data_IF_073263462682
#
_entry.id   IF_073263462682
#
_cell.length_a   1.000
_cell.length_b   1.000
_cell.length_c   1.000
_cell.angle_alpha   90.00
_cell.angle_beta   90.00
_cell.angle_gamma   90.00
#
_symmetry.space_group_name_H-M   'P 1'
#
loop_
_entity.id
_entity.type
_entity.pdbx_description
1 polymer ?
#
# COMPACT_ATOMS: atom_id res chain seq x y z
N UNK A 1 -20.84 3.05 -10.31
CA UNK A 1 -20.51 4.42 -10.65
C UNK A 1 -19.00 4.44 -11.54
N UNK A 2 -19.18 4.92 -12.62
CA UNK A 2 -17.91 4.91 -13.06
C UNK A 2 -16.63 5.42 -12.75
N UNK A 3 -15.58 5.17 -12.73
CA UNK A 3 -14.26 5.78 -11.98
C UNK A 3 -14.05 6.91 -13.27
N UNK A 4 -13.80 8.50 -13.06
CA UNK A 4 -13.44 9.53 -13.71
C UNK A 4 -12.13 9.16 -15.17
N UNK A 5 -11.83 9.23 -16.11
CA UNK A 5 -10.75 8.88 -16.87
C UNK A 5 -9.60 9.22 -15.64
N UNK A 6 -8.64 8.40 -16.29
CA UNK A 6 -6.85 8.80 -15.55
C UNK A 6 -6.38 10.12 -16.64
N UNK A 7 -5.99 11.06 -16.13
CA UNK A 7 -4.83 11.83 -16.77
C UNK A 7 -3.75 11.26 -17.58
N UNK A 8 -3.68 11.99 -18.54
CA UNK A 8 -2.81 11.33 -19.31
C UNK A 8 -1.44 11.59 -18.92
N UNK A 9 -0.06 10.28 -19.10
CA UNK A 9 0.91 10.22 -18.80
C UNK A 9 1.93 11.33 -19.50
N UNK A 10 2.79 11.92 -19.04
CA UNK A 10 3.89 12.56 -20.04
C UNK A 10 5.13 11.57 -20.10
N UNK A 11 5.89 11.43 -20.98
CA UNK A 11 7.16 11.31 -21.35
C UNK A 11 8.53 11.63 -20.93
N UNK A 12 8.51 13.62 -20.55
CA UNK A 12 8.88 14.42 -19.99
C UNK A 12 8.20 14.86 -18.71
N UNK A 13 9.28 15.18 -17.15
CA UNK A 13 8.97 15.79 -16.47
C UNK A 13 8.43 17.38 -16.79
N UNK A 14 7.12 17.28 -15.83
CA UNK A 14 6.74 18.82 -15.77
C UNK A 14 7.37 19.66 -14.96
N UNK A 15 8.31 20.92 -15.91
CA UNK A 15 8.64 21.83 -15.21
C UNK A 15 8.70 21.98 -13.52
N UNK A 16 9.82 22.08 -12.89
CA UNK A 16 9.64 22.26 -11.46
C UNK A 16 10.31 24.01 -10.98
N UNK A 17 9.63 24.68 -10.24
CA UNK A 17 10.55 25.84 -9.72
C UNK A 17 11.71 25.44 -8.22
N UNK A 18 11.88 23.96 -7.90
CA UNK A 18 12.51 23.46 -6.86
C UNK A 18 13.73 22.88 -8.02
N UNK A 19 15.08 23.89 -7.97
CA UNK A 19 16.12 23.31 -8.66
C UNK A 19 17.06 22.29 -7.86
N UNK A 20 16.87 21.64 -6.62
CA UNK A 20 17.43 20.14 -6.24
C UNK A 20 16.10 19.17 -7.48
N UNK A 21 14.90 19.24 -7.25
CA UNK A 21 14.28 18.49 -7.64
C UNK A 21 14.10 18.48 -8.69
N UNK A 22 14.61 19.39 -10.24
CA UNK A 22 14.61 19.74 -11.13
C UNK A 22 16.29 18.79 -11.52
N UNK A 23 17.22 19.02 -11.03
CA UNK A 23 18.94 18.57 -11.44
C UNK A 23 18.36 16.89 -11.15
N UNK A 24 18.23 16.39 -9.99
CA UNK A 24 17.25 14.64 -9.74
C UNK A 24 16.38 14.27 -10.60
N UNK A 25 15.45 14.88 -11.25
CA UNK A 25 14.70 14.85 -12.58
C UNK A 25 15.05 14.45 -13.73
N UNK A 26 16.59 15.46 -14.08
CA UNK A 26 17.28 15.66 -15.02
C UNK A 26 17.91 14.45 -15.15
N UNK A 27 18.35 14.28 -13.98
CA UNK A 27 19.71 12.95 -13.88
C UNK A 27 19.01 11.56 -14.40
N UNK A 28 17.52 10.99 -13.66
CA UNK A 28 16.63 10.73 -13.88
C UNK A 28 16.58 10.33 -15.37
N UNK A 29 15.75 11.14 -15.99
CA UNK A 29 15.43 11.58 -17.17
C UNK A 29 16.56 11.01 -18.44
N UNK A 30 17.58 11.39 -18.30
CA UNK A 30 18.50 11.64 -19.02
C UNK A 30 19.46 10.11 -19.26
N UNK A 31 19.33 9.37 -17.58
CA UNK A 31 20.52 8.09 -17.10
C UNK A 31 19.59 7.01 -17.15
N UNK A 32 18.19 6.90 -16.73
CA UNK A 32 17.48 5.88 -16.90
C UNK A 32 16.67 6.17 -17.60
N UNK A 33 15.68 6.98 -17.94
CA UNK A 33 14.46 6.65 -18.72
C UNK A 33 14.83 6.92 -20.54
N UNK A 34 15.43 7.94 -21.17
CA UNK A 34 15.72 8.00 -22.45
C UNK A 34 16.42 7.15 -22.86
N UNK A 35 17.18 6.64 -21.95
CA UNK A 35 18.16 5.27 -22.63
C UNK A 35 17.45 4.25 -22.91
N UNK A 36 16.38 4.06 -21.91
CA UNK A 36 15.22 2.98 -21.87
C UNK A 36 14.45 2.89 -23.11
N UNK A 37 14.34 4.32 -23.71
CA UNK A 37 13.09 4.03 -25.06
C UNK A 37 13.89 3.95 -26.50
N UNK A 38 15.54 4.15 -25.83
CA UNK A 38 16.33 3.85 -27.14
C UNK A 38 15.92 2.01 -27.55
N UNK A 39 16.19 1.76 -28.87
CA UNK A 39 16.59 0.15 -29.10
C UNK A 39 17.81 -0.28 -29.03
N UNK A 40 17.82 -1.38 -28.31
CA UNK A 40 18.66 -2.19 -27.49
C UNK A 40 20.16 -2.08 -28.08
N UNK A 41 20.25 -2.24 -29.66
CA UNK A 41 21.65 -1.92 -30.58
C UNK A 41 22.33 -0.30 -29.94
N UNK A 42 21.42 0.98 -29.56
CA UNK A 42 21.87 2.36 -29.25
C UNK A 42 21.92 2.28 -27.95
N UNK A 43 21.07 0.90 -27.05
CA UNK A 43 21.43 1.39 -26.11
C UNK A 43 22.88 0.98 -25.48
N UNK A 44 23.41 -0.31 -26.06
CA UNK A 44 24.77 -0.83 -25.81
C UNK A 44 25.84 0.26 -26.53
N UNK A 45 25.85 0.98 -27.52
CA UNK A 45 26.24 1.96 -27.59
C UNK A 45 26.77 3.03 -26.79
N UNK A 46 25.56 3.31 -26.58
CA UNK A 46 25.67 4.47 -25.59
C UNK A 46 26.01 4.46 -24.33
N UNK A 47 26.17 3.05 -23.70
CA UNK A 47 26.83 2.30 -22.42
C UNK A 47 28.42 1.72 -22.70
N UNK A 48 29.11 2.05 -24.13
CA UNK A 48 29.91 1.32 -24.51
C UNK A 48 30.77 2.42 -24.11
N UNK A 49 31.86 1.77 -22.98
CA UNK A 49 33.09 2.89 -23.14
C UNK A 49 33.70 2.95 -24.27
N UNK A 50 34.53 1.95 -24.80
CA UNK A 50 34.95 2.67 -26.41
C UNK A 50 34.35 3.27 -27.85
N UNK A 51 32.95 4.03 -27.27
CA UNK A 51 32.42 4.46 -28.19
C UNK A 51 32.46 5.78 -27.82
N UNK A 52 32.91 6.39 -26.78
CA UNK A 52 32.55 7.62 -25.96
C UNK A 52 33.43 8.66 -27.43
N UNK A 53 34.04 8.84 -27.57
CA UNK A 53 34.50 9.59 -28.48
C UNK A 53 34.02 9.69 -29.98
N UNK A 54 32.91 8.24 -30.45
CA UNK A 54 32.66 8.55 -31.49
C UNK A 54 30.89 9.22 -31.08
N UNK A 55 30.51 8.66 -29.83
CA UNK A 55 29.27 9.52 -29.84
C UNK A 55 29.31 11.19 -29.50
N UNK A 56 30.40 11.63 -29.14
CA UNK A 56 30.80 13.05 -28.96
C UNK A 56 30.71 13.47 -30.14
N UNK A 57 31.29 12.61 -30.97
CA UNK A 57 31.06 13.44 -32.85
C UNK A 57 29.44 12.71 -33.24
N UNK A 58 28.86 12.00 -33.09
CA UNK A 58 27.79 11.47 -33.66
C UNK A 58 26.73 11.02 -32.18
N UNK A 59 26.05 12.07 -32.16
CA UNK A 59 24.98 11.69 -30.55
C UNK A 59 23.97 10.65 -31.05
N UNK A 60 23.66 10.16 -30.07
CA UNK A 60 22.42 9.73 -30.55
C UNK A 60 21.26 10.44 -29.99
N UNK A 61 20.24 10.83 -30.67
CA UNK A 61 19.17 12.16 -30.66
C UNK A 61 17.89 10.89 -30.49
N UNK A 62 17.13 11.15 -29.79
CA UNK A 62 15.48 10.71 -29.49
C UNK A 62 14.81 12.18 -29.79
N UNK A 63 13.54 11.61 -30.24
CA UNK A 63 12.86 12.68 -29.96
C UNK A 63 11.79 11.76 -29.10
N UNK A 64 11.31 12.77 -28.66
CA UNK A 64 10.18 12.73 -27.22
C UNK A 64 8.68 13.64 -27.11
N UNK A 65 7.84 13.58 -27.00
CA UNK A 65 6.61 14.92 -27.19
C UNK A 65 6.84 16.08 -28.51
N UNK A 66 7.55 15.95 -29.39
CA UNK A 66 8.34 16.56 -30.42
C UNK A 66 9.25 17.76 -30.00
N UNK A 67 10.23 17.08 -29.16
CA UNK A 67 11.73 17.57 -28.73
C UNK A 67 12.19 16.41 -28.82
N UNK A 68 13.48 17.53 -29.55
CA UNK A 68 14.71 16.22 -29.77
C UNK A 68 15.75 16.56 -28.15
N UNK A 69 16.32 15.48 -27.96
CA UNK A 69 16.75 14.81 -26.88
C UNK A 69 18.15 14.56 -27.16
N UNK A 70 19.15 15.58 -26.81
CA UNK A 70 20.95 14.53 -27.60
C UNK A 70 20.93 13.44 -26.39
N UNK A 71 22.00 13.00 -26.25
CA UNK A 71 22.22 11.56 -24.97
C UNK A 71 23.96 11.84 -25.19
N UNK A 72 24.19 11.59 -24.22
CA UNK A 72 25.72 11.85 -24.10
C UNK A 72 26.09 10.34 -23.42
N UNK A 73 27.37 10.04 -23.96
CA UNK A 73 28.10 8.79 -23.29
C UNK A 73 27.15 8.13 -21.79
N UNK A 74 27.09 7.60 -21.58
CA UNK A 74 26.88 7.12 -19.91
C UNK A 74 27.82 5.67 -19.55
N UNK A 75 28.32 5.83 -18.38
CA UNK A 75 29.07 4.49 -17.58
C UNK A 75 28.21 4.44 -16.48
N UNK A 76 28.55 2.86 -17.00
CA UNK A 76 27.56 2.10 -16.41
C UNK A 76 27.59 2.04 -14.63
N UNK A 77 29.05 1.93 -14.42
CA UNK A 77 29.63 1.64 -13.48
C UNK A 77 29.43 2.58 -12.37
N UNK A 78 30.02 3.60 -13.09
CA UNK A 78 30.62 4.48 -11.93
C UNK A 78 29.77 5.84 -12.84
N UNK A 79 28.99 5.93 -13.68
CA UNK A 79 28.21 7.82 -13.99
C UNK A 79 27.11 7.31 -13.82
N UNK A 80 26.73 6.58 -13.16
CA UNK A 80 24.93 6.33 -12.85
C UNK A 80 24.78 6.36 -11.36
N UNK A 81 23.99 6.98 -10.61
CA UNK A 81 23.91 6.67 -9.41
C UNK A 81 22.24 4.96 -9.18
N UNK A 82 22.87 4.32 -8.45
CA UNK A 82 21.76 3.81 -7.70
C UNK A 82 20.75 4.57 -8.00
N UNK A 83 19.32 3.71 -8.85
CA UNK A 83 18.03 4.21 -9.26
C UNK A 83 17.30 4.15 -7.87
N UNK A 84 17.90 3.37 -7.16
CA UNK A 84 16.76 3.56 -6.02
C UNK A 84 16.70 4.63 -4.96
N UNK A 85 18.63 5.17 -4.99
CA UNK A 85 18.54 6.49 -4.24
C UNK A 85 18.03 7.41 -4.93
N UNK A 86 18.23 7.51 -6.50
CA UNK A 86 17.78 8.90 -7.20
C UNK A 86 16.00 8.88 -7.41
N UNK A 87 15.22 7.47 -7.54
CA UNK A 87 14.16 7.88 -6.46
C UNK A 87 13.67 8.32 -5.58
N UNK A 88 14.50 8.28 -3.98
CA UNK A 88 14.00 8.61 -3.24
C UNK A 88 14.76 10.38 -2.72
N UNK A 89 15.39 10.19 -3.32
CA UNK A 89 15.79 11.74 -3.24
C UNK A 89 15.00 12.35 -4.79
N UNK A 90 14.38 12.30 -5.62
CA UNK A 90 13.18 12.88 -5.79
C UNK A 90 12.08 13.10 -5.27
N UNK A 91 11.37 12.23 -4.82
CA UNK A 91 10.51 11.83 -3.70
C UNK A 91 10.35 13.26 -2.85
N UNK A 92 11.72 12.59 -1.99
CA UNK A 92 12.06 13.40 -0.93
C UNK A 92 11.76 15.36 -1.00
N UNK A 93 12.54 15.68 -2.51
CA UNK A 93 12.23 16.92 -3.04
C UNK A 93 10.51 17.12 -3.55
N UNK A 94 10.32 16.24 -3.84
CA UNK A 94 8.69 16.97 -4.21
C UNK A 94 8.00 17.56 -2.66
N UNK A 95 7.74 19.02 -3.21
CA UNK A 95 7.18 19.74 -1.68
C UNK A 95 6.38 20.25 -1.98
N UNK A 96 5.48 20.86 -3.31
CA UNK A 96 3.81 21.28 -4.18
C UNK A 96 3.36 20.36 -4.62
N UNK A 97 2.15 20.42 -4.57
CA UNK A 97 1.01 19.73 -5.54
C UNK A 97 2.05 19.78 -6.94
N UNK A 98 2.58 20.65 -7.49
CA UNK A 98 2.75 21.04 -8.86
C UNK A 98 4.39 19.73 -8.96
N UNK A 99 5.08 19.74 -7.92
CA UNK A 99 6.84 18.85 -7.82
C UNK A 99 5.51 17.60 -7.97
N UNK A 100 4.57 16.98 -7.36
CA UNK A 100 4.13 15.88 -7.41
C UNK A 100 3.61 15.53 -8.49
N UNK A 101 2.95 16.25 -9.11
CA UNK A 101 2.14 15.96 -10.37
C UNK A 101 3.06 15.11 -11.23
N UNK A 102 4.75 15.63 -10.73
CA UNK A 102 5.59 14.51 -11.45
C UNK A 102 5.80 12.86 -11.44
N UNK A 103 5.10 12.48 -10.42
CA UNK A 103 5.10 11.15 -9.90
C UNK A 103 4.52 10.36 -10.45
N UNK A 104 3.85 10.21 -11.29
CA UNK A 104 3.53 9.82 -12.24
C UNK A 104 3.56 9.29 -13.58
N UNK A 105 4.94 10.46 -14.34
CA UNK A 105 5.98 9.89 -15.05
C UNK A 105 6.74 9.48 -14.91
N UNK A 106 7.41 9.53 -13.14
CA UNK A 106 8.69 8.98 -13.06
C UNK A 106 8.44 7.23 -12.67
N UNK A 107 7.22 7.55 -11.92
CA UNK A 107 6.89 5.75 -11.47
C UNK A 107 6.53 4.82 -13.05
N UNK A 108 5.99 5.91 -14.01
CA UNK A 108 5.58 4.83 -15.13
C UNK A 108 7.20 5.13 -16.35
N UNK A 109 8.03 5.98 -16.28
CA UNK A 109 9.36 5.88 -16.49
C UNK A 109 10.15 4.94 -16.12
N UNK A 110 10.67 4.54 -14.40
CA UNK A 110 10.82 3.68 -13.91
C UNK A 110 9.69 2.27 -14.61
N UNK A 111 8.98 2.01 -14.69
CA UNK A 111 8.08 0.96 -15.06
C UNK A 111 8.91 0.50 -16.28
N UNK A 112 8.98 1.38 -17.33
CA UNK A 112 9.63 1.27 -18.70
C UNK A 112 11.12 0.93 -18.91
N UNK A 113 11.73 1.36 -18.30
CA UNK A 113 12.80 1.20 -18.05
C UNK A 113 13.12 -0.05 -16.93
N UNK A 114 12.20 -1.23 -16.77
CA UNK A 114 12.53 -2.52 -15.92
C UNK A 114 13.19 -2.19 -14.74
N UNK A 115 12.79 -0.98 -14.07
CA UNK A 115 13.34 -0.63 -12.59
C UNK A 115 12.53 -1.23 -11.79
N UNK A 116 12.93 -2.53 -10.71
CA UNK A 116 12.19 -3.20 -9.80
C UNK A 116 12.10 -2.23 -8.62
N UNK A 117 11.38 -1.51 -8.06
CA UNK A 117 10.78 -0.41 -7.03
C UNK A 117 10.71 -1.21 -6.25
N UNK A 118 11.53 -1.41 -4.66
CA UNK A 118 10.75 -2.39 -3.17
C UNK A 118 10.20 -2.24 -3.00
N UNK A 119 9.05 -2.93 -2.32
CA UNK A 119 7.97 -2.71 -1.64
C UNK A 119 8.45 -1.53 -0.60
N UNK A 120 9.52 -1.39 0.10
CA UNK A 120 9.49 0.20 1.27
C UNK A 120 9.38 1.43 0.36
N UNK A 121 9.56 1.45 -0.79
CA UNK A 121 9.68 2.72 -1.70
C UNK A 121 7.72 2.94 -1.84
N UNK A 122 7.73 2.41 -1.83
CA UNK A 122 6.23 2.26 -2.33
C UNK A 122 5.47 3.02 -0.91
N UNK A 123 5.56 2.45 0.39
CA UNK A 123 5.01 3.02 1.99
C UNK A 123 5.79 4.36 2.00
N UNK A 124 6.98 4.57 1.43
CA UNK A 124 7.08 5.65 1.42
C UNK A 124 6.71 6.98 0.29
N UNK A 125 6.14 6.56 -0.44
CA UNK A 125 5.75 7.21 -1.33
C UNK A 125 4.10 7.91 0.16
N UNK A 126 3.54 7.16 0.26
CA UNK A 126 2.25 7.30 0.79
C UNK A 126 3.25 8.17 2.43
N UNK A 127 3.75 7.82 2.58
CA UNK A 127 3.94 8.43 3.71
C UNK A 127 4.81 9.71 3.68
N UNK A 128 5.28 10.32 2.43
CA UNK A 128 5.85 11.80 1.67
C UNK A 128 4.67 12.23 1.38
N UNK A 129 3.78 11.92 0.25
CA UNK A 129 2.71 12.21 -0.38
C UNK A 129 1.41 12.85 1.27
N UNK A 130 1.27 12.34 2.16
CA UNK A 130 0.73 12.46 3.38
C UNK A 130 1.23 13.93 4.04
N UNK A 131 2.86 14.13 3.82
CA UNK A 131 3.49 15.35 4.61
C UNK A 131 3.26 16.57 3.52
N UNK A 132 3.00 16.37 2.17
CA UNK A 132 2.53 17.30 1.67
C UNK A 132 0.99 17.15 1.22
N UNK A 133 0.15 16.89 1.69
CA UNK A 133 -1.32 16.40 1.66
C UNK A 133 -1.53 16.28 0.06
N UNK A 134 -0.69 15.28 -0.69
CA UNK A 134 -0.62 15.09 -2.29
C UNK A 134 -1.04 13.75 -2.41
N UNK A 135 -2.11 13.61 -2.09
CA UNK A 135 -2.45 11.99 -2.30
C UNK A 135 -3.57 11.71 -4.19
N UNK A 136 -3.67 12.93 -4.16
CA UNK A 136 -4.39 12.50 -5.37
C UNK A 136 -3.17 12.12 -6.64
N UNK A 137 -1.99 12.74 -6.64
CA UNK A 137 -1.42 11.98 -7.55
C UNK A 137 -0.82 10.42 -7.34
N UNK A 138 -0.84 10.06 -5.73
CA UNK A 138 -0.65 8.84 -5.67
C UNK A 138 -2.47 8.17 -6.58
N UNK A 139 -3.31 8.63 -5.59
CA UNK A 139 -4.94 7.98 -6.80
C UNK A 139 -4.38 8.01 -8.59
N UNK A 140 -4.09 8.81 -8.87
CA UNK A 140 -4.00 8.89 -9.90
C UNK A 140 -2.58 7.75 -10.50
N UNK A 141 -1.76 7.34 -10.06
CA UNK A 141 -0.90 6.41 -9.95
C UNK A 141 -1.81 5.32 -9.89
N UNK A 142 -2.36 5.16 -9.02
CA UNK A 142 -3.11 3.84 -8.68
C UNK A 142 -3.98 3.24 -9.98
N UNK A 143 -4.81 4.50 -10.55
CA UNK A 143 -5.70 4.58 -11.71
C UNK A 143 -4.83 3.90 -13.04
N UNK A 144 -3.84 3.94 -12.98
CA UNK A 144 -3.01 4.37 -14.47
C UNK A 144 -1.78 2.89 -13.87
N UNK A 145 -2.39 1.77 -13.45
CA UNK A 145 -1.06 0.89 -12.57
C UNK A 145 -0.51 0.26 -14.02
N UNK A 146 -1.03 0.07 -14.99
CA UNK A 146 -0.50 -0.34 -16.51
C UNK A 146 0.65 0.29 -16.70
N UNK A 147 0.87 1.43 -16.76
CA UNK A 147 1.78 2.40 -17.01
C UNK A 147 3.26 2.78 -15.80
N UNK A 148 2.42 2.73 -14.39
CA UNK A 148 2.89 3.29 -13.17
C UNK A 148 3.35 2.13 -12.67
N UNK A 149 2.93 1.04 -12.68
CA UNK A 149 3.02 -0.46 -11.97
C UNK A 149 2.83 -0.17 -10.69
N UNK A 150 2.40 0.97 -10.17
CA UNK A 150 1.52 1.10 -8.68
C UNK A 150 0.33 0.41 -8.53
N UNK A 151 0.11 -0.47 -7.13
CA UNK A 151 -1.09 -1.06 -7.12
C UNK A 151 -1.40 -1.10 -5.77
N UNK A 152 -2.50 -1.49 -5.29
CA UNK A 152 -2.82 -1.44 -4.09
C UNK A 152 -2.79 -3.42 -3.87
N UNK A 153 -2.36 -3.56 -4.21
CA UNK A 153 -1.73 -5.23 -3.72
C UNK A 153 -0.94 -5.21 -3.00
N UNK A 154 -0.96 -4.75 -2.12
CA UNK A 154 -0.15 -4.78 -0.45
C UNK A 154 -0.68 -4.19 1.08
N UNK A 155 -0.91 -4.68 1.73
CA UNK A 155 -2.30 -4.82 3.15
C UNK A 155 -1.69 -3.33 3.83
N UNK A 156 -0.17 -2.84 3.64
CA UNK A 156 0.63 -1.92 4.12
C UNK A 156 -0.61 -0.60 3.36
N UNK A 157 -0.16 -0.74 2.21
CA UNK A 157 -0.23 0.56 1.31
C UNK A 157 -2.00 0.83 1.11
N UNK A 158 -2.52 -0.32 1.10
CA UNK A 158 -3.91 -0.26 0.90
C UNK A 158 -4.40 0.53 2.38
N UNK A 159 -4.36 0.06 3.71
CA UNK A 159 -4.72 0.53 4.66
C UNK A 159 -4.09 1.49 5.20
N UNK A 160 -3.12 2.41 4.36
CA UNK A 160 -2.37 3.57 4.64
C UNK A 160 -3.08 4.50 3.56
N UNK A 161 -3.17 3.82 2.48
CA UNK A 161 -4.47 4.87 1.57
C UNK A 161 -5.59 5.23 1.76
N UNK A 162 -6.23 4.47 2.59
CA UNK A 162 -7.77 5.06 3.12
C UNK A 162 -7.70 5.52 3.98
N UNK A 163 -6.31 5.69 5.31
CA UNK A 163 -6.49 6.09 6.28
C UNK A 163 -6.09 7.95 5.79
N UNK A 164 -4.85 8.01 4.85
CA UNK A 164 -4.37 9.06 4.25
C UNK A 164 -5.70 9.83 4.18
N UNK A 165 -6.74 9.35 3.14
CA UNK A 165 -8.01 9.74 2.51
C UNK A 165 -8.42 10.54 3.16
N UNK A 166 -9.07 10.26 4.36
CA UNK A 166 -9.76 10.37 5.35
C UNK A 166 -8.51 11.29 6.67
N UNK A 167 -7.71 12.03 6.09
CA UNK A 167 -7.15 12.49 6.97
C UNK A 167 -7.44 13.94 6.46
N UNK A 168 -8.34 14.43 5.82
CA UNK A 168 -8.98 15.41 5.35
C UNK A 168 -10.01 15.58 6.09
N UNK A 169 -10.66 14.74 6.59
CA UNK A 169 -11.52 14.91 7.13
C UNK A 169 -11.67 15.90 8.51
N UNK A 170 -10.33 15.70 9.24
CA UNK A 170 -10.33 15.74 10.77
C UNK A 170 -9.07 16.48 10.47
N UNK A 171 -8.12 16.59 9.59
CA UNK A 171 -6.73 18.16 9.35
C UNK A 171 -7.69 19.28 9.48
N UNK A 172 -8.50 19.05 8.31
CA UNK A 172 -9.69 20.12 7.86
C UNK A 172 -11.09 20.60 8.27
N UNK A 173 -11.42 19.64 9.61
CA UNK A 173 -12.75 19.93 10.23
C UNK A 173 -13.84 20.81 10.07
N UNK A 174 -12.94 22.16 9.87
CA UNK A 174 -13.64 23.76 9.54
C UNK A 174 -14.50 23.27 8.16
N UNK A 175 -13.74 22.78 7.06
CA UNK A 175 -14.32 22.40 5.53
C UNK A 175 -15.35 20.97 5.20
N UNK A 176 -16.37 21.23 5.51
CA UNK A 176 -17.56 20.01 5.49
C UNK A 176 -17.58 19.33 3.92
N UNK A 177 -16.95 20.35 2.75
CA UNK A 177 -16.44 19.72 1.98
C UNK A 177 -15.26 18.81 1.52
N UNK A 178 -14.90 18.81 2.92
CA UNK A 178 -13.44 17.77 2.65
C UNK A 178 -14.18 16.43 3.14
N UNK A 179 -15.06 16.12 4.15
CA UNK A 179 -15.76 14.74 4.11
C UNK A 179 -16.14 14.31 2.59
N UNK A 180 -16.97 14.97 2.07
CA UNK A 180 -17.97 14.91 0.82
C UNK A 180 -16.78 14.42 0.02
N UNK A 181 -15.20 14.92 -0.52
CA UNK A 181 -14.28 14.73 -1.16
C UNK A 181 -13.90 13.36 -0.67
N UNK A 182 -13.69 13.32 0.79
CA UNK A 182 -12.99 11.89 0.93
C UNK A 182 -13.86 10.71 0.71
N UNK A 183 -15.96 10.66 1.03
CA UNK A 183 -16.05 9.95 0.53
C UNK A 183 -16.09 9.42 -1.07
N UNK A 184 -16.14 10.54 -1.83
CA UNK A 184 -15.76 10.31 -3.19
C UNK A 184 -14.92 9.49 -3.64
N UNK A 185 -13.85 9.89 -2.94
CA UNK A 185 -12.59 8.87 -2.63
C UNK A 185 -12.07 7.36 -2.74
N UNK A 186 -13.31 7.26 -1.06
CA UNK A 186 -12.69 6.01 -0.60
C UNK A 186 -14.34 5.28 -1.32
N UNK A 187 -15.01 5.64 -2.41
CA UNK A 187 -15.87 4.89 -3.26
C UNK A 187 -14.92 4.31 -4.25
N UNK A 188 -14.22 5.50 -4.92
CA UNK A 188 -13.27 4.90 -6.24
C UNK A 188 -12.11 4.20 -5.56
N UNK A 189 -11.72 4.05 -4.39
CA UNK A 189 -10.82 3.13 -4.19
C UNK A 189 -11.45 2.17 -4.16
N UNK A 190 -12.50 1.80 -3.47
CA UNK A 190 -13.16 0.44 -3.01
C UNK A 190 -13.54 -0.20 -4.81
N UNK A 191 -13.73 0.95 -5.47
CA UNK A 191 -14.17 0.31 -6.84
C UNK A 191 -12.70 -0.22 -7.36
N UNK A 192 -11.50 0.53 -7.30
CA UNK A 192 -10.45 -0.38 -7.21
C UNK A 192 -9.78 -1.47 -6.88
N UNK A 193 -10.12 -1.34 -5.36
CA UNK A 193 -9.33 -2.75 -4.89
C UNK A 193 -10.50 -4.29 -5.18
N UNK A 194 -11.49 -3.87 -6.21
CA UNK A 194 -12.15 -4.95 -6.84
C UNK A 194 -11.80 -5.30 -8.00
N UNK A 195 -10.95 -4.75 -8.79
CA UNK A 195 -10.37 -5.03 -9.60
C UNK A 195 -9.13 -6.33 -9.26
N UNK A 196 -8.85 -7.05 -10.39
CA UNK A 196 -8.17 -8.42 -10.22
C UNK A 196 -6.36 -7.43 -10.23
N UNK A 197 -6.29 -6.79 -10.41
CA UNK A 197 -4.76 -6.16 -10.74
C UNK A 197 -4.39 -5.30 -9.02
N UNK A 198 -5.43 -5.21 -8.03
CA UNK A 198 -5.11 -4.57 -7.07
C UNK A 198 -5.87 -5.49 -5.77
N UNK A 199 -5.58 -6.66 -6.11
CA UNK A 199 -6.09 -7.49 -5.40
C UNK A 199 -4.73 -8.35 -5.02
N UNK A 200 -4.66 -8.65 -3.87
CA UNK A 200 -3.70 -9.78 -3.08
C UNK A 200 -4.04 -10.84 -3.91
N UNK A 201 -3.01 -11.68 -4.12
CA UNK A 201 -3.07 -13.22 -4.42
C UNK A 201 -3.28 -14.02 -2.95
N UNK A 202 -4.29 -14.54 -2.69
CA UNK A 202 -4.38 -15.27 -1.44
C UNK A 202 -5.62 -16.50 -1.53
N UNK A 203 -4.96 -17.32 -0.61
CA UNK A 203 -5.66 -18.81 -0.84
C UNK A 203 -7.22 -18.63 -0.31
N UNK A 204 -7.21 -17.89 1.21
CA UNK A 204 -8.28 -17.86 1.67
C UNK A 204 -8.83 -16.59 1.09
N UNK A 205 -10.61 -16.79 0.97
CA UNK A 205 -11.15 -15.32 0.66
C UNK A 205 -11.26 -14.56 1.53
N UNK A 206 -11.27 -14.43 2.98
CA UNK A 206 -11.32 -13.73 4.13
C UNK A 206 -10.39 -13.13 3.96
N UNK A 207 -8.98 -13.55 2.83
CA UNK A 207 -7.52 -12.00 3.39
C UNK A 207 -7.70 -11.84 1.87
N UNK A 208 -9.15 -11.11 1.37
CA UNK A 208 -9.07 -10.57 0.28
C UNK A 208 -8.87 -8.85 1.03
N UNK A 209 -8.64 -7.99 0.27
CA UNK A 209 -8.55 -6.56 0.77
C UNK A 209 -9.63 -6.08 0.59
N UNK A 210 -10.79 -6.20 0.06
CA UNK A 210 -12.12 -6.00 0.18
C UNK A 210 -13.27 -6.37 1.36
N UNK A 211 -12.79 -7.44 1.94
CA UNK A 211 -12.77 -8.13 3.21
C UNK A 211 -12.36 -7.77 4.35
N UNK A 212 -11.12 -6.85 4.49
CA UNK A 212 -10.07 -6.52 5.25
C UNK A 212 -11.09 -5.23 6.25
N UNK A 213 -11.27 -5.84 7.64
CA UNK A 213 -11.94 -4.82 8.53
C UNK A 213 -11.77 -3.38 8.56
N UNK A 214 -10.35 -3.27 8.61
CA UNK A 214 -9.97 -1.74 8.88
C UNK A 214 -10.69 -0.92 7.43
N UNK A 215 -10.02 -1.38 6.26
CA UNK A 215 -10.47 -0.89 5.49
C UNK A 215 -11.98 -0.46 5.24
N UNK A 216 -12.85 -1.58 5.34
CA UNK A 216 -14.45 -1.06 5.41
C UNK A 216 -15.04 0.10 6.53
N UNK A 217 -14.22 -0.37 7.99
CA UNK A 217 -14.14 1.13 8.97
C UNK A 217 -14.29 1.85 8.30
N UNK A 218 -12.94 2.40 8.08
CA UNK A 218 -12.40 3.51 7.53
C UNK A 218 -13.32 3.84 6.21
N UNK A 219 -13.81 2.92 5.65
CA UNK A 219 -14.83 3.58 4.20
C UNK A 219 -16.28 4.23 4.97
N UNK A 220 -16.79 3.52 5.96
CA UNK A 220 -17.69 3.72 6.68
C UNK A 220 -17.46 5.02 7.46
N UNK A 221 -16.01 5.52 7.89
CA UNK A 221 -16.45 6.51 8.70
C UNK A 221 -16.05 7.64 7.53
N UNK A 222 -15.43 7.57 6.12
CA UNK A 222 -15.77 8.21 5.14
C UNK A 222 -17.36 8.74 5.14
N UNK A 223 -17.59 7.65 4.90
CA UNK A 223 -19.71 7.69 4.56
C UNK A 223 -19.97 9.05 5.67
N UNK A 224 -20.20 8.17 6.76
CA UNK A 224 -20.89 9.08 8.13
C UNK A 224 -20.45 10.29 7.94
N UNK A 225 -19.27 10.38 7.94
CA UNK A 225 -18.10 11.69 7.96
C UNK A 225 -19.08 12.52 6.67
N UNK A 226 -19.79 12.19 5.43
CA UNK A 226 -20.38 12.86 4.44
C UNK A 226 -21.72 12.85 4.66
N UNK A 227 -22.23 12.40 4.79
CA UNK A 227 -23.64 12.58 5.97
C UNK A 227 -23.88 13.29 6.63
N UNK A 228 -23.11 13.67 7.45
CA UNK A 228 -22.48 14.65 8.80
C UNK A 228 -22.82 16.04 8.22
N UNK A 229 -21.61 15.88 7.37
CA UNK A 229 -21.23 17.41 6.15
C UNK A 229 -22.67 17.97 5.44
N UNK A 230 -23.45 17.15 4.84
CA UNK A 230 -24.29 16.98 3.84
C UNK A 230 -25.35 17.54 4.75
N UNK A 231 -26.18 17.00 5.89
CA UNK A 231 -26.83 17.22 6.84
C UNK A 231 -26.87 18.48 7.44
N UNK A 232 -25.29 19.08 7.49
CA UNK A 232 -25.55 20.41 8.33
C UNK A 232 -25.84 21.13 6.99
N UNK A 233 -25.08 20.91 5.42
CA UNK A 233 -25.36 21.67 4.86
C UNK A 233 -27.14 21.73 4.21
N UNK A 234 -28.14 21.01 5.07
CA UNK A 234 -29.50 20.99 4.27
C UNK A 234 -29.73 20.24 2.88
N UNK A 235 -28.40 19.28 2.68
CA UNK A 235 -28.10 18.80 1.09
C UNK A 235 -29.28 16.91 1.57
N UNK A 236 -30.02 16.63 0.47
CA UNK A 236 -30.23 14.83 0.55
C UNK A 236 -29.55 14.18 1.04
N UNK A 237 -29.57 12.96 1.86
CA UNK A 237 -29.35 12.15 2.41
C UNK A 237 -29.72 10.90 2.34
N UNK A 238 -30.80 10.52 1.61
CA UNK A 238 -31.69 9.40 1.79
C UNK A 238 -30.63 8.16 1.24
N UNK A 239 -29.88 8.53 -0.49
CA UNK A 239 -29.06 7.60 -0.75
C UNK A 239 -27.53 7.25 -0.03
N UNK A 240 -27.07 8.26 0.81
CA UNK A 240 -26.30 8.29 1.50
C UNK A 240 -26.47 6.91 2.53
N UNK A 241 -27.67 7.45 3.84
CA UNK A 241 -27.82 6.38 4.32
C UNK A 241 -28.18 5.21 4.31
N UNK A 242 -29.06 5.10 2.78
CA UNK A 242 -28.97 3.47 2.11
C UNK A 242 -27.62 3.10 2.33
N UNK A 243 -26.93 4.22 1.53
CA UNK A 243 -25.54 3.07 1.27
C UNK A 243 -24.70 2.42 2.66
N UNK A 244 -24.98 3.61 3.64
CA UNK A 244 -24.59 3.03 5.17
C UNK A 244 -25.24 2.06 5.74
N UNK A 245 -26.79 1.58 5.82
CA UNK A 245 -27.11 0.02 5.92
C UNK A 245 -26.55 -0.70 5.43
N UNK A 246 -26.00 -0.61 3.69
CA UNK A 246 -25.76 -1.38 3.21
C UNK A 246 -23.96 -2.00 3.62
N UNK A 247 -23.51 -0.89 4.13
CA UNK A 247 -22.20 -1.10 4.39
C UNK A 247 -21.79 -1.66 6.06
N UNK A 248 -22.87 -1.23 6.64
CA UNK A 248 -22.83 -1.72 7.99
C UNK A 248 -22.96 -2.82 7.99
N UNK A 249 -24.03 -3.67 7.45
CA UNK A 249 -24.53 -4.93 6.55
C UNK A 249 -23.57 -5.88 6.54
N UNK A 250 -22.70 -5.04 5.62
CA UNK A 250 -21.41 -6.14 5.21
C UNK A 250 -20.43 -6.03 6.00
N UNK A 251 -20.14 -5.33 6.50
CA UNK A 251 -18.77 -4.95 8.08
C UNK A 251 -19.16 -5.95 9.04
N UNK A 252 -20.70 -6.06 9.66
CA UNK A 252 -21.02 -6.62 10.85
C UNK A 252 -20.68 -8.19 10.97
N UNK A 253 -21.18 -8.82 9.81
CA UNK A 253 -20.37 -10.48 9.75
C UNK A 253 -19.09 -10.83 9.41
N UNK A 254 -18.12 -9.70 9.05
CA UNK A 254 -16.77 -9.95 9.30
C UNK A 254 -16.43 -9.67 11.06
N UNK A 255 -16.81 -9.24 12.02
CA UNK A 255 -16.42 -9.24 13.25
C UNK A 255 -17.16 -10.31 13.93
N UNK A 256 -17.26 -11.74 13.74
CA UNK A 256 -17.43 -12.44 14.22
C UNK A 256 -17.17 -12.57 16.50
N UNK A 257 -18.55 -13.15 16.95
CA UNK A 257 -18.07 -12.52 18.58
C UNK A 257 -17.29 -13.23 19.13
N UNK A 258 -16.74 -14.31 18.94
CA UNK A 258 -15.72 -15.16 19.39
C UNK A 258 -14.27 -14.40 18.96
N UNK A 259 -14.31 -13.48 17.57
CA UNK A 259 -12.84 -13.26 17.51
C UNK A 259 -12.65 -11.52 18.47
N UNK A 260 -13.79 -11.34 18.82
CA UNK A 260 -13.60 -9.89 19.88
C UNK A 260 -12.75 -9.87 20.82
N UNK A 261 -12.84 -10.95 21.36
CA UNK A 261 -12.14 -10.97 22.54
C UNK A 261 -10.41 -11.60 22.10
N UNK A 262 -10.58 -11.96 20.86
CA UNK A 262 -8.98 -12.50 20.65
C UNK A 262 -8.32 -11.92 19.36
N UNK A 263 -8.54 -10.93 19.35
CA UNK A 263 -8.58 -9.35 18.52
C UNK A 263 -6.69 -9.53 17.79
N UNK A 264 -6.23 -10.26 18.90
CA UNK A 264 -4.79 -10.70 18.34
C UNK A 264 -4.30 -11.21 17.76
N UNK A 265 -5.18 -12.35 17.65
CA UNK A 265 -5.71 -13.44 16.31
C UNK A 265 -5.55 -13.23 15.19
N UNK A 266 -6.52 -12.00 15.11
CA UNK A 266 -6.97 -11.71 13.99
C UNK A 266 -6.01 -11.19 12.51
N UNK A 267 -5.61 -12.16 11.65
CA UNK A 267 -4.77 -11.89 10.66
C UNK A 267 -4.51 -10.47 10.00
N UNK A 268 -5.44 -10.05 9.88
CA UNK A 268 -5.42 -8.31 9.45
C UNK A 268 -4.70 -7.69 10.33
N UNK A 269 -5.13 -7.71 12.41
CA UNK A 269 -4.21 -7.08 12.50
C UNK A 269 -3.00 -7.28 13.06
N UNK A 270 -2.84 -8.67 13.17
CA UNK A 270 -1.85 -9.11 13.59
C UNK A 270 -0.61 -8.57 12.65
N UNK A 271 -0.69 -8.82 11.06
CA UNK A 271 -0.01 -8.64 10.11
C UNK A 271 0.40 -7.01 9.82
N UNK A 272 -0.94 -5.92 10.36
CA UNK A 272 -0.40 -4.65 10.42
C UNK A 272 -0.15 -3.99 11.81
N UNK A 273 0.30 -5.05 12.69
CA UNK A 273 0.11 -4.17 14.05
C UNK A 273 2.51 -4.12 13.88
N UNK A 274 2.49 -3.05 14.41
CA UNK A 274 4.17 -3.04 14.45
C UNK A 274 5.08 -3.59 15.48
N UNK A 275 4.05 -3.72 16.31
CA UNK A 275 5.18 -4.32 17.50
C UNK A 275 5.02 -6.11 17.58
N UNK A 276 4.18 -6.70 16.87
CA UNK A 276 4.01 -7.86 16.27
C UNK A 276 5.39 -8.34 14.94
N UNK A 277 5.42 -7.11 14.40
CA UNK A 277 6.20 -7.07 13.04
C UNK A 277 7.78 -7.13 13.79
N UNK A 278 7.70 -6.10 14.97
CA UNK A 278 9.58 -5.73 15.28
C UNK A 278 10.05 -6.78 15.89
N UNK A 279 9.13 -7.18 17.10
CA UNK A 279 8.89 -7.60 18.35
C UNK A 279 9.02 -9.35 18.64
N UNK A 280 8.31 -9.63 17.64
CA UNK A 280 7.63 -11.00 17.43
C UNK A 280 8.37 -12.20 17.15
N UNK A 281 9.46 -11.82 17.61
CA UNK A 281 10.71 -13.39 17.37
C UNK A 281 11.41 -13.77 16.26
N UNK A 282 10.58 -13.10 15.21
CA UNK A 282 11.51 -13.30 14.06
C UNK A 282 13.22 -11.98 14.02
N UNK A 283 14.05 -13.06 14.14
CA UNK A 283 15.24 -11.95 13.70
C UNK A 283 15.02 -10.63 12.75
N UNK A 284 15.63 -9.93 13.60
CA UNK A 284 15.68 -8.58 12.90
C UNK A 284 14.82 -8.34 11.62
N UNK A 285 14.26 -8.28 11.13
CA UNK A 285 13.70 -8.73 9.64
C UNK A 285 14.92 -8.20 8.78
N UNK A 286 15.07 -9.15 8.22
CA UNK A 286 16.79 -8.99 7.29
C UNK A 286 15.80 -8.74 5.78
N UNK A 287 14.86 -8.34 6.02
CA UNK A 287 13.64 -7.13 5.23
C UNK A 287 12.92 -6.23 5.78
N UNK A 288 12.57 -5.78 4.53
CA UNK A 288 11.69 -4.26 4.77
C UNK A 288 10.20 -5.05 6.00
N UNK A 289 9.82 -3.82 6.67
CA UNK A 289 8.82 -3.91 7.44
C UNK A 289 7.21 -3.82 6.41
N UNK A 290 6.71 -4.61 6.86
CA UNK A 290 5.27 -5.01 6.05
C UNK A 290 3.84 -4.47 6.71
N UNK A 291 4.79 -4.42 8.53
CA UNK A 291 3.49 -3.94 8.75
C UNK A 291 3.25 -2.11 8.99
N UNK A 292 2.25 -1.43 9.64
CA UNK A 292 2.08 0.26 9.85
C UNK A 292 2.93 0.14 10.82
N UNK A 293 3.79 1.70 10.67
CA UNK A 293 4.35 2.19 11.97
C UNK A 293 2.85 2.45 13.15
N UNK A 294 3.50 2.80 14.21
CA UNK A 294 2.52 2.92 15.38
C UNK A 294 1.55 3.88 15.41
N UNK A 295 2.18 5.09 14.92
CA UNK A 295 1.34 6.15 14.32
C UNK A 295 0.32 5.88 13.56
N UNK A 296 0.46 5.45 12.47
CA UNK A 296 -0.53 5.04 11.31
C UNK A 296 -1.37 3.78 11.66
N UNK A 297 -1.06 3.37 12.74
CA UNK A 297 -1.33 2.10 13.59
C UNK A 297 -2.86 2.66 14.24
N UNK A 298 -2.43 3.52 15.05
CA UNK A 298 -3.32 4.00 15.53
C UNK A 298 -4.35 4.68 15.35
N UNK A 299 -3.96 5.64 13.60
CA UNK A 299 -4.49 6.04 13.10
C UNK A 299 -5.63 5.30 12.53
N UNK A 300 -5.12 4.34 11.91
CA UNK A 300 -6.28 3.34 11.61
C UNK A 300 -7.34 2.66 12.31
N UNK A 301 -6.98 2.19 13.60
CA UNK A 301 -7.72 2.23 14.77
C UNK A 301 -9.00 3.19 14.83
N UNK A 302 -8.31 4.10 15.07
CA UNK A 302 -9.21 5.18 15.41
C UNK A 302 -9.88 5.70 14.77
N UNK A 303 -10.03 5.56 13.38
CA UNK A 303 -10.94 6.24 12.21
C UNK A 303 -11.75 5.27 12.09
N UNK A 304 -11.18 3.78 12.73
CA UNK A 304 -12.11 2.64 12.84
C UNK A 304 -13.75 2.83 13.75
N UNK A 305 -13.11 3.10 14.90
CA UNK A 305 -13.47 3.43 16.35
C UNK A 305 -14.78 4.64 15.99
N UNK A 306 -14.00 5.90 15.33
CA UNK A 306 -14.83 7.23 14.56
C UNK A 306 -16.01 6.77 13.92
N UNK A 307 -16.07 5.58 12.48
CA UNK A 307 -16.29 5.21 11.76
C UNK A 307 -17.87 4.55 12.52
N UNK A 308 -17.27 3.52 13.57
CA UNK A 308 -18.72 3.00 14.28
C UNK A 308 -19.46 3.81 15.23
N UNK A 309 -19.08 4.75 15.71
CA UNK A 309 -19.45 5.85 16.87
C UNK A 309 -20.48 6.78 16.26
N UNK A 310 -19.80 7.22 14.92
CA UNK A 310 -20.96 7.94 13.94
C UNK A 310 -21.97 7.21 13.44
N UNK A 311 -21.71 5.48 12.36
CA UNK A 311 -22.49 5.01 12.59
C UNK A 311 -23.83 4.77 13.25
N UNK A 312 -23.43 4.51 14.40
CA UNK A 312 -24.30 3.97 15.83
C UNK A 312 -25.36 5.38 16.07
N UNK A 313 -24.80 6.82 15.70
CA UNK A 313 -25.50 8.02 16.08
C UNK A 313 -26.34 8.20 14.92
N UNK A 314 -25.56 7.76 13.60
CA UNK A 314 -27.17 7.91 12.59
C UNK A 314 -27.97 6.78 12.28
N UNK A 315 -27.60 5.15 12.83
CA UNK A 315 -28.60 4.50 12.27
C UNK A 315 -29.64 4.17 13.86
N UNK A 316 -28.71 4.21 15.03
CA UNK A 316 -29.43 3.81 16.03
C UNK A 316 -29.85 2.30 16.32
N UNK A 317 -30.13 1.91 16.64
CA UNK A 317 -30.46 0.26 16.66
C UNK A 317 -29.92 -0.42 15.47
N UNK A 318 -30.09 0.09 14.31
CA UNK A 318 -29.66 -0.75 13.27
C UNK A 318 -28.09 -0.99 13.12
N UNK A 319 -27.61 -0.19 14.19
CA UNK A 319 -26.20 -0.48 14.12
C UNK A 319 -25.29 -0.74 15.42
N UNK A 320 -26.13 -1.40 16.59
CA UNK A 320 -25.60 -1.62 17.85
C UNK A 320 -25.15 -2.93 18.20
N UNK A 321 -25.17 -3.30 16.98
CA UNK A 321 -23.51 -4.31 17.17
C UNK A 321 -22.74 -3.96 17.33
N UNK A 322 -22.03 -2.88 16.17
CA UNK A 322 -20.91 -2.06 16.34
C UNK A 322 -20.73 -1.64 17.84
N UNK A 323 -21.39 -1.27 18.78
CA UNK A 323 -20.92 -1.34 20.61
C UNK A 323 -20.02 -2.11 20.64
N UNK A 324 -19.80 -3.52 20.76
CA UNK A 324 -19.24 -4.73 21.08
C UNK A 324 -17.58 -4.46 20.04
N UNK A 325 -18.00 -4.54 18.86
CA UNK A 325 -16.86 -4.15 18.27
C UNK A 325 -15.99 -3.00 18.00
N UNK A 326 -16.77 -2.34 18.36
CA UNK A 326 -15.84 -0.96 18.80
C UNK A 326 -15.12 -0.78 20.39
N UNK A 327 -15.93 -1.63 21.23
CA UNK A 327 -15.23 -1.88 22.41
C UNK A 327 -13.84 -2.68 23.05
N UNK A 328 -14.11 -3.84 21.99
CA UNK A 328 -13.11 -4.97 21.55
C UNK A 328 -12.12 -3.79 20.77
N UNK A 329 -11.94 -3.40 19.72
CA UNK A 329 -10.82 -2.18 19.51
C UNK A 329 -10.18 -1.03 20.31
N UNK A 330 -11.16 -0.50 21.02
CA UNK A 330 -10.69 0.64 22.26
C UNK A 330 -9.89 -0.22 23.22
N UNK A 331 -10.31 -1.46 23.47
CA UNK A 331 -9.86 -2.56 24.48
C UNK A 331 -8.31 -2.65 23.77
N UNK A 332 -8.21 -3.50 22.32
CA UNK A 332 -7.15 -3.79 21.87
C UNK A 332 -5.84 -2.50 21.60
N UNK A 333 -6.94 -1.49 21.49
CA UNK A 333 -5.59 -0.31 21.25
C UNK A 333 -5.18 0.04 22.24
N UNK A 334 -5.81 0.28 23.43
CA UNK A 334 -5.21 0.52 24.83
C UNK A 334 -4.12 -0.74 24.99
N UNK A 335 -4.37 -1.74 24.89
CA UNK A 335 -3.42 -2.98 25.10
C UNK A 335 -1.86 -2.66 24.30
N UNK A 336 -2.24 -2.57 23.18
CA UNK A 336 -1.36 -1.99 21.95
C UNK A 336 -0.60 -0.58 22.85
N UNK A 337 -1.12 0.28 22.92
CA UNK A 337 -0.48 1.46 23.60
C UNK A 337 0.32 1.35 25.19
N UNK A 338 -0.38 0.42 26.09
CA UNK A 338 0.25 -0.07 26.90
C UNK A 338 1.28 -1.07 26.63
N UNK A 339 1.92 -1.21 25.62
CA UNK A 339 3.24 -2.40 25.64
C UNK A 339 3.72 -2.30 24.53
N UNK A 340 3.51 -1.01 23.72
CA UNK A 340 4.72 -0.70 22.47
C UNK A 340 5.22 0.12 22.38
N UNK A 341 6.65 0.15 22.14
CA UNK A 341 7.51 0.90 21.68
C UNK A 341 7.45 2.25 20.91
N UNK A 342 7.15 3.52 21.92
CA UNK A 342 7.21 4.40 20.76
C UNK A 342 6.61 5.81 21.57
N UNK A 343 6.16 6.93 20.73
CA UNK A 343 6.30 8.22 21.35
C UNK A 343 4.52 8.44 21.56
N UNK A 344 4.09 8.04 22.49
CA UNK A 344 3.25 8.02 23.12
C UNK A 344 2.19 9.79 22.89
N UNK A 345 3.27 10.50 23.21
CA UNK A 345 2.47 12.03 22.86
C UNK A 345 1.76 11.77 21.24
N UNK A 346 2.70 11.82 19.95
CA UNK A 346 1.98 11.54 18.94
C UNK A 346 0.94 10.89 18.64
N UNK A 347 0.38 9.87 19.38
CA UNK A 347 -0.25 8.72 19.04
C UNK A 347 -1.22 9.54 19.83
N UNK A 348 -1.73 9.59 20.99
CA UNK A 348 -2.73 10.83 21.92
C UNK A 348 -3.06 11.90 20.86
N UNK A 349 -2.13 12.43 19.94
CA UNK A 349 -3.00 13.82 19.34
C UNK A 349 -3.19 13.26 18.66
N UNK A 350 -2.93 12.00 17.49
CA UNK A 350 -3.73 11.51 16.46
C UNK A 350 -5.01 10.59 16.72
N UNK A 351 -4.89 10.37 18.17
CA UNK A 351 -6.16 9.55 18.34
C UNK A 351 -7.47 10.68 18.78
N UNK A 352 -7.12 11.79 19.79
CA UNK A 352 -7.57 12.98 19.50
C UNK A 352 -8.31 13.58 18.48
N UNK A 353 -7.26 14.20 17.35
CA UNK A 353 -7.55 14.22 16.61
C UNK A 353 -9.03 13.44 15.53
N UNK A 354 -8.86 12.60 15.22
CA UNK A 354 -9.62 11.96 14.44
C UNK A 354 -11.32 11.39 15.45
N UNK A 355 -10.88 11.23 16.93
CA UNK A 355 -11.88 10.79 17.63
C UNK A 355 -12.57 12.34 17.92
N UNK A 356 -11.97 13.23 18.72
CA UNK A 356 -12.41 14.59 19.09
C UNK A 356 -12.27 14.31 20.34
N UNK A 357 -11.80 12.91 21.48
CA UNK A 357 -11.60 13.10 22.74
C UNK A 357 -10.63 12.23 22.78
N UNK A 358 -9.82 12.88 24.08
CA UNK A 358 -8.04 12.56 24.64
C UNK A 358 -8.38 10.75 24.71
N UNK A 359 -7.17 10.12 24.78
CA UNK A 359 -7.52 8.37 24.94
C UNK A 359 -7.28 8.26 26.28
N UNK A 360 -8.48 7.67 26.73
CA UNK A 360 -8.18 6.59 28.41
C UNK A 360 -7.35 5.32 27.95
N UNK A 361 -6.09 5.35 27.59
CA UNK A 361 -5.50 4.73 27.68
C UNK A 361 -4.84 3.99 29.27
N UNK A 362 -4.17 2.45 29.50
CA UNK A 362 -3.51 2.11 30.26
C UNK A 362 -2.19 2.73 30.46
N UNK A 363 -1.42 2.98 31.68
CA UNK A 363 -0.22 3.60 31.89
C UNK A 363 0.65 2.39 31.35
N UNK A 364 1.69 2.81 30.65
CA UNK A 364 2.44 2.13 30.21
C UNK A 364 3.12 1.27 31.44
N UNK A 365 3.61 -0.10 30.97
CA UNK A 365 4.11 -1.26 31.53
C UNK A 365 5.52 -0.75 32.08
N UNK A 366 6.28 -0.20 31.63
CA UNK A 366 7.87 0.12 31.52
C UNK A 366 8.51 -0.82 30.67
N UNK A 367 9.82 -0.90 31.00
CA UNK A 367 11.02 -1.76 29.74
C UNK A 367 10.58 -3.29 30.71
N UNK A 368 10.52 -3.49 31.95
CA UNK A 368 10.96 -4.80 32.18
C UNK A 368 9.03 -5.81 32.10
N UNK A 369 8.22 -5.31 32.02
CA UNK A 369 6.83 -5.75 31.57
C UNK A 369 6.82 -6.11 30.15
N UNK A 370 7.19 -4.99 29.76
CA UNK A 370 7.28 -4.87 28.06
C UNK A 370 8.08 -5.69 27.68
N UNK A 371 9.40 -6.34 28.80
CA UNK A 371 10.55 -7.62 27.99
C UNK A 371 9.35 -8.87 28.34
N UNK A 372 8.95 -8.92 29.00
CA UNK A 372 8.08 -9.99 29.45
C UNK A 372 7.05 -10.12 28.60
N UNK A 373 5.98 -9.30 28.13
CA UNK A 373 5.37 -8.93 26.84
C UNK A 373 5.71 -9.04 25.49
N UNK A 374 7.29 -9.07 25.08
CA UNK A 374 7.66 -9.38 24.43
C UNK A 374 7.94 -11.06 24.06
N UNK A 375 8.40 -11.57 24.97
CA UNK A 375 8.79 -13.11 25.32
C UNK A 375 7.25 -13.69 25.00
N UNK A 376 6.08 -13.46 25.76
CA UNK A 376 5.20 -14.00 25.81
C UNK A 376 4.74 -14.24 24.27
N UNK A 377 4.69 -13.07 23.61
CA UNK A 377 4.34 -12.45 21.96
C UNK A 377 5.83 -13.76 21.06
N UNK A 378 6.29 -14.03 21.29
CA UNK A 378 7.89 -14.52 20.46
C UNK A 378 7.10 -16.00 21.22
N UNK A 379 6.68 -16.37 22.29
CA UNK A 379 6.20 -17.62 22.21
C UNK A 379 4.92 -18.39 21.90
N UNK A 380 4.13 -17.17 21.45
CA UNK A 380 2.70 -17.52 20.78
C UNK A 380 3.25 -17.23 19.02
N UNK A 381 4.23 -16.92 18.46
CA UNK A 381 4.21 -16.62 18.06
C UNK A 381 5.26 -18.40 16.97
N UNK A 382 5.80 -18.53 17.84
CA UNK A 382 6.55 -20.31 17.74
C UNK A 382 6.05 -21.10 17.29
N UNK A 383 4.56 -21.02 18.59
CA UNK A 383 3.33 -22.12 18.80
C UNK A 383 2.71 -21.98 17.46
N UNK A 384 2.58 -20.73 17.08
CA UNK A 384 1.59 -20.81 15.47
C UNK A 384 2.28 -20.98 14.76
N UNK A 385 3.36 -21.06 14.58
CA UNK A 385 4.50 -21.34 13.40
C UNK A 385 4.89 -23.06 13.10
N UNK A 386 4.77 -23.56 14.37
CA UNK A 386 5.20 -25.13 14.57
C UNK A 386 2.90 -25.39 14.62
N UNK A 387 2.31 -24.72 14.49
CA UNK A 387 0.99 -25.48 14.00
C UNK A 387 0.74 -25.13 12.20
N UNK A 388 1.46 -24.39 12.36
CA UNK A 388 0.96 -24.26 10.52
C UNK A 388 2.00 -25.47 9.84
N UNK A 389 3.28 -25.36 10.35
CA UNK A 389 4.44 -26.31 9.72
C UNK A 389 3.88 -27.67 10.03
N UNK A 390 3.21 -27.95 11.23
CA UNK A 390 2.26 -29.33 11.12
C UNK A 390 1.51 -29.68 10.59
N UNK A 391 0.85 -29.12 10.32
CA UNK A 391 -0.96 -28.68 9.27
C UNK A 391 0.01 -29.40 7.59
N UNK A 392 1.21 -28.86 7.47
CA UNK A 392 1.78 -29.28 5.89
C UNK A 392 2.26 -30.28 5.89
N UNK A 393 2.69 -30.96 6.72
CA UNK A 393 2.95 -32.77 6.62
C UNK A 393 1.86 -33.58 6.15
N UNK A 394 0.61 -33.32 6.60
CA UNK A 394 -0.46 -34.55 6.03
C UNK A 394 -0.69 -34.40 4.19
N UNK A 395 -0.70 -33.44 3.75
CA UNK A 395 -0.60 -34.05 2.40
C UNK A 395 0.38 -33.82 1.11
N UNK A 396 1.09 -34.69 2.04
CA UNK A 396 2.66 -34.78 1.15
C UNK A 396 2.22 -36.35 0.85
N UNK A 397 1.59 -37.11 1.03
CA UNK A 397 1.62 -38.45 1.46
C UNK A 397 0.43 -39.20 0.20
N UNK A 398 0.31 -38.51 -1.38
CA UNK A 398 -0.11 -39.16 -2.52
C UNK A 398 0.78 -38.19 -3.96
N UNK A 399 1.94 -38.89 -3.93
CA UNK A 399 2.57 -38.55 -4.90
C UNK A 399 3.86 -39.06 -5.15
N UNK A 400 3.84 -40.48 -4.79
CA UNK A 400 4.75 -41.68 -5.20
C UNK A 400 4.12 -43.02 -5.68
N UNK A 401 3.46 -42.77 -6.42
CA UNK A 401 3.21 -44.30 -7.38
C UNK A 401 3.11 -43.94 -8.89
N UNK A 402 4.31 -43.82 -9.58
CA UNK A 402 4.57 -44.07 -10.61
C UNK A 402 5.98 -44.28 -11.31
N UNK A 403 6.72 -44.61 -11.05
CA UNK A 403 8.33 -45.05 -11.26
C UNK A 403 8.72 -47.06 -11.13
N UNK A 404 8.12 -47.43 -12.06
CA UNK A 404 8.03 -49.09 -12.68
C UNK A 404 7.80 -49.25 -13.77
N UNK A 405 8.91 -49.15 -14.91
CA UNK A 405 9.47 -50.12 -15.05
C UNK A 405 9.33 -50.96 -16.49
N UNK A 406 9.49 -50.55 -17.64
CA UNK A 406 9.90 -51.97 -18.89
C UNK A 406 10.88 -51.05 -19.90
N UNK A 407 11.87 -52.08 -19.40
CA UNK A 407 12.99 -52.24 -20.26
C UNK A 407 12.97 -53.30 -20.61
N UNK A 408 13.77 -53.85 -22.17
CA UNK A 408 14.11 -55.16 -22.67
C UNK A 408 13.34 -55.72 -23.63
N UNK A 409 13.03 -55.95 -24.59
CA UNK A 409 14.09 -56.24 -25.71
C UNK A 409 13.59 -56.83 -26.75
N UNK A 410 14.98 -56.45 -27.91
CA UNK A 410 14.64 -57.30 -29.58
C UNK A 410 14.31 -56.40 -30.68
N UNK A 411 15.34 -56.17 -31.28
CA UNK A 411 15.98 -56.72 -31.70
C UNK A 411 15.47 -56.58 -33.58
N UNK A 412 16.40 -56.47 -34.55
CA UNK A 412 16.96 -56.64 -35.89
C UNK A 412 15.74 -56.68 -36.84
N UNK A 413 15.68 -55.89 -37.69
CA UNK A 413 16.35 -56.17 -39.59
C UNK A 413 16.37 -54.91 -40.45
N UNK A 414 17.20 -55.01 -41.64
CA UNK A 414 17.36 -53.98 -42.55
C UNK A 414 16.29 -55.09 -43.51
N UNK A 415 16.31 -53.77 -44.49
CA UNK A 415 16.28 -53.26 -46.05
C UNK A 415 15.07 -54.04 -46.72
N UNK A 416 14.94 -53.11 -47.69
CA UNK A 416 14.54 -53.28 -49.41
C UNK A 416 12.86 -53.72 -49.86
N UNK A 417 12.59 -53.34 -51.18
CA UNK A 417 12.17 -53.39 -52.09
C UNK A 417 10.58 -53.71 -52.29
N UNK A 418 10.07 -52.68 -53.34
CA UNK A 418 8.76 -52.99 -54.23
C UNK A 418 7.33 -52.48 -53.53
N UNK A 419 6.66 -51.65 -54.08
CA UNK A 419 6.03 -51.23 -55.00
C UNK A 419 5.63 -49.56 -54.99
#
# INVERSE_FOLDING_TARGET
MSTPPARAIRAVFTPTDNKELKEVLDEIQYTILFPALLPIEKQKILFDPSKKEYLEENPIVIEVENQEFRLKPLDRINGIENSGKLFIRALEKMNTPDDWSNLETLLAGYKKARVKLPAKHRGKILRLARHGGNIQPVIECIKQWEETGFTMANREVACRLFALNNERIYRNAADPQMAIRAWGHSVMLMDLLSRPEHSLKVTDPSDRLLNYRLIRGMHVYALCSAINAKKMAGEDIDQDMSNLRNEVSLIMPLWEENMLDKMEEIPELRRLNPSVERFGGLKKPTGYAKALNGYAFVGVLAQNIRGMELAMELLGDDARYLQKVHDAIEKYLGEFARTSIGLRSTWNEEYESITGRSPDWPAWVGPDELIAAMEERMKAAAALKAATEGTAVVDAVDDQVSKGDTDETHQEAAAEESR
#
